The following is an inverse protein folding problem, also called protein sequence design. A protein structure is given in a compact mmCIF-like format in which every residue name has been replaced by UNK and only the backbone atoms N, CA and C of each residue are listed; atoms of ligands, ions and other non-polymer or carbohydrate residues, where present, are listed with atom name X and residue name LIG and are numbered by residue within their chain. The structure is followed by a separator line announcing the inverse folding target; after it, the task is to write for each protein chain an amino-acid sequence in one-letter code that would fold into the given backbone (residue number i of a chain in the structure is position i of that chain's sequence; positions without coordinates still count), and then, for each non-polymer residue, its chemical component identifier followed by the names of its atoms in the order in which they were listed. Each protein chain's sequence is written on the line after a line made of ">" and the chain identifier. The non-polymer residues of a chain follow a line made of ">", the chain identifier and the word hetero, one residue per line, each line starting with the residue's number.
data_IF_827790485410
#
_entry.id   IF_827790485410
#
_cell.length_a   1.000
_cell.length_b   1.000
_cell.length_c   1.000
_cell.angle_alpha   90.00
_cell.angle_beta   90.00
_cell.angle_gamma   90.00
#
_symmetry.space_group_name_H-M   'P 1'
#
loop_
_entity.id
_entity.type
_entity.pdbx_description
1 polymer ?
#
# COMPACT_ATOMS: atom_id res chain seq x y z
N UNK A 1 -74.86 26.62 22.94
CA UNK A 1 -74.29 26.05 23.87
C UNK A 1 -72.84 24.60 22.29
N UNK A 2 -73.55 24.71 21.33
CA UNK A 2 -72.96 23.55 20.47
C UNK A 2 -71.88 24.08 19.35
N UNK A 3 -71.57 25.24 19.85
CA UNK A 3 -70.02 25.64 18.71
C UNK A 3 -68.79 25.67 19.59
N UNK A 4 -68.60 25.41 20.50
CA UNK A 4 -67.92 26.03 21.48
C UNK A 4 -66.58 24.28 21.38
N UNK A 5 -67.90 23.15 21.84
CA UNK A 5 -67.28 22.07 21.73
C UNK A 5 -66.69 21.23 20.35
N UNK A 6 -67.44 22.29 19.37
CA UNK A 6 -66.50 21.73 17.82
C UNK A 6 -64.73 22.57 18.08
N UNK A 7 -64.93 23.31 18.32
CA UNK A 7 -63.43 23.97 18.79
C UNK A 7 -62.32 23.84 19.43
N UNK A 8 -62.86 23.24 20.28
CA UNK A 8 -61.74 22.22 21.40
C UNK A 8 -61.30 21.50 20.90
N UNK A 9 -62.04 20.21 20.62
CA UNK A 9 -62.11 18.94 19.80
C UNK A 9 -60.92 19.01 18.30
N UNK A 10 -61.12 20.05 17.84
CA UNK A 10 -59.91 20.52 16.30
C UNK A 10 -58.46 20.99 16.81
N UNK A 11 -58.62 21.60 18.06
CA UNK A 11 -57.24 21.90 18.82
C UNK A 11 -56.65 20.93 19.37
N UNK A 12 -57.52 19.68 19.93
CA UNK A 12 -56.42 19.10 20.61
C UNK A 12 -56.26 17.78 19.78
N UNK A 13 -56.90 17.67 18.44
CA UNK A 13 -56.43 16.88 17.94
C UNK A 13 -55.09 17.28 17.03
N UNK A 14 -55.08 18.92 16.70
CA UNK A 14 -53.81 19.21 15.86
C UNK A 14 -53.01 19.36 16.88
N UNK A 15 -52.86 19.30 17.78
CA UNK A 15 -51.66 19.57 19.15
C UNK A 15 -51.16 18.07 19.27
N UNK A 16 -52.37 16.94 19.35
CA UNK A 16 -51.42 15.70 19.16
C UNK A 16 -50.87 15.36 17.68
N UNK A 17 -51.06 15.75 17.01
CA UNK A 17 -50.22 15.88 15.64
C UNK A 17 -48.93 16.21 15.46
N UNK A 18 -48.68 17.38 16.23
CA UNK A 18 -47.26 18.01 16.38
C UNK A 18 -46.17 17.52 17.24
N UNK A 19 -46.66 16.64 17.87
CA UNK A 19 -45.89 15.47 18.81
C UNK A 19 -45.76 14.35 18.73
N UNK A 20 -46.18 13.49 17.03
CA UNK A 20 -45.37 12.94 16.50
C UNK A 20 -44.38 13.40 15.73
N UNK A 21 -43.21 13.33 16.50
CA UNK A 21 -41.18 13.38 16.36
C UNK A 21 -41.22 12.82 15.18
N UNK A 22 -40.78 13.41 14.04
CA UNK A 22 -39.87 12.70 12.85
C UNK A 22 -39.12 11.19 13.35
N UNK A 23 -39.82 10.41 13.54
CA UNK A 23 -38.42 9.26 13.63
C UNK A 23 -37.78 8.92 12.48
N UNK A 24 -36.41 9.71 12.89
CA UNK A 24 -35.76 9.92 12.18
C UNK A 24 -34.74 7.89 11.96
N UNK A 25 -35.23 7.43 10.81
CA UNK A 25 -34.63 6.22 10.79
C UNK A 25 -33.04 6.21 10.59
N UNK A 26 -32.72 5.73 12.21
CA UNK A 26 -31.15 5.10 12.61
C UNK A 26 -30.97 4.56 10.90
N UNK A 27 -29.79 4.92 10.07
CA UNK A 27 -29.37 4.33 8.80
C UNK A 27 -28.99 3.55 9.25
N UNK A 28 -29.57 2.37 8.50
CA UNK A 28 -28.72 0.75 9.04
C UNK A 28 -27.50 0.81 8.56
N UNK A 29 -26.55 1.31 8.93
CA UNK A 29 -25.03 0.97 8.89
C UNK A 29 -24.66 -0.48 9.22
N UNK A 30 -23.79 -0.58 8.33
CA UNK A 30 -22.97 -2.31 8.39
C UNK A 30 -21.80 -1.77 9.27
N UNK A 31 -21.59 -2.43 10.43
CA UNK A 31 -20.17 -2.26 11.11
C UNK A 31 -18.97 -3.72 10.94
N UNK A 32 -18.18 -3.24 10.20
CA UNK A 32 -17.03 -4.27 9.61
C UNK A 32 -16.20 -4.89 10.62
N UNK A 33 -15.82 -5.80 11.50
CA UNK A 33 -14.80 -5.84 12.64
C UNK A 33 -13.96 -6.92 11.69
N UNK A 34 -12.28 -6.05 11.99
CA UNK A 34 -11.32 -6.46 11.80
C UNK A 34 -10.43 -6.33 12.38
N UNK A 35 -9.13 -6.85 12.15
CA UNK A 35 -7.73 -6.94 12.79
C UNK A 35 -6.65 -6.99 11.82
N UNK A 36 -5.51 -6.39 12.06
CA UNK A 36 -4.35 -6.00 11.13
C UNK A 36 -4.45 -5.24 9.91
N UNK A 37 -3.19 -4.71 9.45
CA UNK A 37 -3.15 -4.04 8.96
C UNK A 37 -2.09 -4.50 7.54
N UNK A 38 -2.59 -4.52 6.52
CA UNK A 38 -1.90 -5.20 5.43
C UNK A 38 -2.67 -6.47 4.82
N UNK A 39 -1.49 -7.04 4.04
CA UNK A 39 -1.55 -8.40 3.04
C UNK A 39 -1.60 -9.64 3.61
N UNK A 40 -0.66 -9.60 5.00
CA UNK A 40 -0.82 -10.16 5.66
C UNK A 40 0.49 -11.35 5.40
N UNK A 41 1.02 -10.82 4.04
CA UNK A 41 2.11 -11.61 3.34
C UNK A 41 3.37 -11.15 4.03
N UNK A 42 4.30 -12.35 4.08
CA UNK A 42 5.77 -11.85 4.16
C UNK A 42 5.91 -11.55 6.08
N UNK A 43 7.08 -10.06 5.78
CA UNK A 43 7.00 -9.36 7.36
C UNK A 43 6.11 -8.59 8.13
N UNK A 44 6.10 -8.83 9.46
CA UNK A 44 4.80 -8.32 9.88
C UNK A 44 6.06 -7.30 10.32
N UNK A 45 5.77 -5.69 10.24
CA UNK A 45 6.35 -4.81 10.72
C UNK A 45 6.42 -4.58 11.92
N UNK A 46 5.34 -4.52 12.25
CA UNK A 46 5.30 -4.55 14.29
C UNK A 46 5.83 -5.74 15.01
N UNK A 47 5.82 -7.02 14.23
CA UNK A 47 5.78 -8.16 15.07
C UNK A 47 7.62 -8.35 14.86
N UNK A 48 7.81 -8.16 13.47
CA UNK A 48 9.71 -7.33 13.60
C UNK A 48 10.44 -6.67 14.56
N UNK A 49 9.58 -5.31 14.71
CA UNK A 49 10.21 -4.50 15.69
C UNK A 49 9.82 -5.42 17.34
N UNK A 50 8.34 -5.91 17.82
CA UNK A 50 8.34 -6.73 19.00
C UNK A 50 9.90 -7.96 19.34
N UNK A 51 9.71 -8.45 17.73
CA UNK A 51 11.52 -9.16 17.89
C UNK A 51 12.42 -8.42 18.39
N UNK A 52 12.85 -7.25 17.56
CA UNK A 52 13.76 -6.46 17.73
C UNK A 52 13.98 -6.37 19.43
N UNK A 53 13.00 -5.88 19.49
CA UNK A 53 12.86 -4.90 21.11
C UNK A 53 13.00 -6.34 22.15
N UNK A 54 12.67 -7.46 21.88
CA UNK A 54 13.13 -8.97 22.65
C UNK A 54 14.46 -9.46 22.43
N UNK A 55 15.34 -8.36 21.94
CA UNK A 55 16.71 -9.01 21.28
C UNK A 55 17.08 -9.81 20.34
N UNK A 56 16.30 -10.16 19.39
CA UNK A 56 16.14 -11.06 18.41
C UNK A 56 17.17 -10.16 17.20
N UNK A 57 18.01 -10.99 16.39
CA UNK A 57 18.94 -10.37 15.36
C UNK A 57 18.13 -10.29 14.02
N UNK A 58 18.42 -9.34 13.09
CA UNK A 58 17.48 -9.03 11.71
C UNK A 58 17.70 -10.18 11.43
N UNK A 59 19.02 -11.10 11.40
CA UNK A 59 18.58 -13.08 10.66
C UNK A 59 18.06 -13.35 11.39
N UNK A 60 17.55 -13.76 12.90
CA UNK A 60 16.39 -14.35 13.08
C UNK A 60 15.21 -13.91 13.06
N UNK A 61 14.57 -12.52 12.50
CA UNK A 61 13.70 -12.12 12.15
C UNK A 61 13.38 -12.58 11.04
N UNK A 62 14.48 -12.67 10.03
CA UNK A 62 13.87 -12.70 8.97
C UNK A 62 13.91 -13.93 8.44
N UNK A 63 14.79 -14.89 9.11
CA UNK A 63 14.46 -16.30 9.32
C UNK A 63 13.12 -17.09 9.76
N UNK A 64 12.21 -15.84 10.72
CA UNK A 64 11.13 -16.56 11.54
C UNK A 64 9.75 -16.26 10.10
N UNK A 65 9.98 -15.15 9.58
CA UNK A 65 9.38 -14.69 8.34
C UNK A 65 9.17 -15.23 7.14
N UNK A 66 10.77 -15.43 6.94
CA UNK A 66 11.14 -16.29 5.07
C UNK A 66 11.60 -17.21 5.52
N UNK A 67 11.01 -18.67 5.86
CA UNK A 67 11.69 -20.31 6.26
C UNK A 67 11.99 -20.84 4.89
N UNK A 68 13.65 -20.80 5.10
CA UNK A 68 14.16 -21.85 4.03
C UNK A 68 15.05 -20.83 3.08
N UNK A 69 15.16 -19.31 3.54
CA UNK A 69 15.93 -18.23 2.76
C UNK A 69 17.18 -18.39 3.17
N UNK A 70 18.18 -18.41 2.49
CA UNK A 70 19.82 -17.73 2.65
C UNK A 70 19.63 -16.11 2.70
N UNK A 71 20.70 -15.39 3.64
CA UNK A 71 21.10 -13.82 3.85
C UNK A 71 22.51 -14.08 3.18
N UNK A 72 22.72 -13.53 2.18
CA UNK A 72 23.84 -13.16 1.26
C UNK A 72 23.91 -11.54 1.51
N UNK A 73 25.64 -11.47 1.48
CA UNK A 73 25.90 -10.25 0.98
C UNK A 73 26.02 -9.86 -0.77
N UNK A 74 25.55 -8.38 -1.13
CA UNK A 74 26.16 -8.31 -2.56
C UNK A 74 26.84 -8.52 -3.25
N UNK A 75 28.49 -7.94 -3.17
CA UNK A 75 29.29 -8.73 -3.24
C UNK A 75 29.52 -10.44 -3.53
N UNK A 76 28.95 -10.97 -2.76
CA UNK A 76 28.85 -12.28 -3.18
C UNK A 76 27.94 -13.32 -3.82
N UNK A 77 27.10 -12.45 -4.33
CA UNK A 77 26.03 -12.79 -5.59
C UNK A 77 26.01 -12.94 -6.56
N UNK A 78 27.50 -12.54 -7.26
CA UNK A 78 28.10 -13.56 -8.27
C UNK A 78 29.14 -14.88 -7.68
N UNK A 79 29.07 -15.41 -6.81
CA UNK A 79 30.32 -16.35 -6.40
C UNK A 79 28.91 -17.66 -6.28
N UNK A 80 28.80 -18.43 -7.34
CA UNK A 80 27.56 -19.78 -7.45
C UNK A 80 26.70 -19.28 -7.49
N UNK A 81 25.63 -18.28 -8.35
CA UNK A 81 24.60 -18.19 -7.51
C UNK A 81 23.57 -18.18 -9.03
N UNK A 82 22.60 -18.96 -9.01
CA UNK A 82 21.60 -18.93 -10.32
C UNK A 82 21.43 -17.76 -10.10
N UNK A 83 21.13 -16.47 -9.16
CA UNK A 83 20.26 -15.35 -9.24
C UNK A 83 20.59 -14.60 -10.71
N UNK A 84 21.54 -14.39 -11.14
CA UNK A 84 21.89 -13.89 -12.17
C UNK A 84 22.19 -15.06 -13.81
N UNK A 85 21.66 -16.52 -12.96
CA UNK A 85 21.83 -17.24 -14.59
C UNK A 85 20.13 -17.67 -14.43
N UNK A 86 18.82 -17.13 -13.58
CA UNK A 86 17.43 -17.55 -13.81
C UNK A 86 17.03 -16.16 -14.56
N UNK A 87 16.24 -16.36 -15.57
CA UNK A 87 15.39 -15.67 -16.07
C UNK A 87 14.13 -15.06 -15.42
N UNK A 88 13.70 -15.04 -14.39
CA UNK A 88 12.98 -14.55 -13.03
C UNK A 88 13.38 -13.55 -12.80
N UNK A 89 12.54 -12.41 -12.96
CA UNK A 89 12.68 -10.88 -12.61
C UNK A 89 12.92 -10.97 -10.78
N UNK A 90 13.54 -9.91 -10.83
CA UNK A 90 13.61 -9.66 -9.09
C UNK A 90 12.50 -8.18 -8.74
N UNK A 91 11.67 -8.73 -7.99
CA UNK A 91 10.62 -8.31 -7.68
C UNK A 91 11.22 -7.02 -6.72
N UNK A 92 11.23 -5.52 -6.81
CA UNK A 92 11.18 -4.83 -5.83
C UNK A 92 9.97 -4.06 -5.12
N UNK A 93 9.75 -4.39 -4.15
CA UNK A 93 8.90 -3.88 -2.79
C UNK A 93 9.27 -3.09 -2.16
N UNK A 94 8.06 -1.82 -2.97
CA UNK A 94 8.11 -0.30 -2.72
C UNK A 94 7.29 -0.21 -1.33
N UNK A 95 7.65 0.99 -0.01
CA UNK A 95 7.23 0.92 0.90
C UNK A 95 6.44 1.28 0.99
N UNK A 96 5.78 1.63 1.96
CA UNK A 96 4.01 2.13 2.00
C UNK A 96 3.98 3.52 1.50
N UNK A 97 2.56 3.90 0.99
CA UNK A 97 2.91 5.41 -0.15
C UNK A 97 4.03 5.45 -1.40
N UNK A 98 4.84 4.52 -1.31
CA UNK A 98 5.74 4.64 -2.30
C UNK A 98 5.40 4.06 -3.64
N UNK A 99 5.39 4.42 -4.88
CA UNK A 99 4.82 4.17 -5.94
C UNK A 99 6.03 4.18 -6.89
N UNK A 100 7.47 5.01 -6.11
CA UNK A 100 8.44 5.10 -7.15
C UNK A 100 9.74 4.67 -6.67
N UNK A 101 10.67 4.23 -7.33
CA UNK A 101 11.57 3.51 -7.26
C UNK A 101 12.49 4.60 -7.93
N UNK A 102 13.86 4.97 -7.36
CA UNK A 102 15.02 5.45 -7.38
C UNK A 102 16.34 4.52 -7.08
N UNK A 103 16.96 4.56 -8.60
CA UNK A 103 18.12 3.75 -8.28
C UNK A 103 19.69 4.72 -8.90
N UNK A 104 20.80 3.73 -9.49
CA UNK A 104 22.24 4.60 -10.06
C UNK A 104 22.84 3.58 -10.37
N UNK A 105 23.36 3.46 -11.16
CA UNK A 105 24.16 2.54 -11.90
C UNK A 105 25.76 2.83 -11.51
N UNK A 106 25.85 1.66 -10.22
CA UNK A 106 27.24 1.42 -9.88
C UNK A 106 28.54 1.34 -10.60
N UNK A 107 27.96 0.16 -11.96
CA UNK A 107 28.87 -0.03 -12.81
C UNK A 107 28.28 -0.62 -13.80
N UNK A 108 28.96 -0.05 -14.84
CA UNK A 108 28.53 -0.77 -16.16
C UNK A 108 27.50 0.25 -16.73
N UNK A 109 26.14 -0.74 -17.34
CA UNK A 109 25.61 0.20 -18.13
C UNK A 109 23.99 -0.66 -17.95
N UNK A 110 22.53 -0.24 -17.93
CA UNK A 110 21.44 -1.51 -17.94
C UNK A 110 20.24 -0.60 -19.03
N UNK A 111 20.04 -1.08 -19.71
CA UNK A 111 18.84 -0.89 -20.38
C UNK A 111 17.76 -0.86 -19.88
N UNK A 112 16.76 -0.05 -20.40
CA UNK A 112 15.77 0.56 -19.18
C UNK A 112 14.36 0.23 -20.02
N UNK A 113 13.87 -0.88 -20.11
CA UNK A 113 12.62 -1.53 -21.00
C UNK A 113 11.67 -1.72 -20.01
N UNK A 114 10.22 -2.05 -20.93
CA UNK A 114 8.82 -2.58 -20.44
C UNK A 114 8.75 -3.38 -21.19
N UNK A 115 8.16 -4.31 -19.83
CA UNK A 115 7.33 -5.70 -20.28
C UNK A 115 6.37 -6.05 -21.06
N UNK A 116 5.55 -5.44 -20.89
CA UNK A 116 4.17 -4.79 -21.58
C UNK A 116 4.31 -4.59 -22.90
N UNK A 117 4.94 -3.92 -23.72
CA UNK A 117 5.30 -3.35 -24.75
C UNK A 117 7.08 -3.82 -24.78
N UNK A 118 7.78 -4.21 -24.72
CA UNK A 118 9.04 -4.55 -25.16
C UNK A 118 10.03 -3.12 -25.37
N UNK A 119 9.19 -2.37 -25.39
CA UNK A 119 10.27 -1.36 -26.04
C UNK A 119 11.28 -0.44 -24.43
N UNK A 120 12.43 -0.55 -25.05
CA UNK A 120 13.66 0.37 -24.48
C UNK A 120 13.90 1.38 -24.35
N UNK A 121 13.80 2.11 -23.77
CA UNK A 121 13.42 3.84 -23.67
C UNK A 121 14.96 4.66 -23.39
N UNK A 122 15.66 3.86 -23.06
CA UNK A 122 16.98 4.40 -22.93
C UNK A 122 18.22 3.60 -22.15
N UNK A 123 18.87 3.47 -21.94
CA UNK A 123 20.32 2.92 -21.46
C UNK A 123 20.83 3.74 -20.54
N UNK A 124 20.46 3.39 -18.90
CA UNK A 124 21.51 3.90 -18.30
C UNK A 124 22.91 3.46 -18.05
N UNK A 125 23.74 4.84 -17.54
CA UNK A 125 25.30 4.43 -17.81
C UNK A 125 25.63 4.22 -15.96
N UNK A 126 27.13 4.21 -15.84
CA UNK A 126 27.81 4.27 -14.52
C UNK A 126 27.54 5.58 -14.04
N UNK A 127 27.56 5.82 -12.65
CA UNK A 127 27.00 7.17 -12.12
C UNK A 127 25.69 7.69 -12.38
N UNK A 128 25.27 7.18 -13.24
CA UNK A 128 23.61 8.16 -13.76
C UNK A 128 22.77 7.43 -12.63
N UNK A 129 22.03 8.75 -12.10
CA UNK A 129 20.59 8.40 -11.17
C UNK A 129 19.52 8.23 -12.21
N UNK A 130 18.41 7.23 -12.26
CA UNK A 130 17.15 7.13 -12.26
C UNK A 130 16.02 7.20 -11.59
N UNK A 131 14.76 7.70 -11.99
CA UNK A 131 13.74 7.38 -11.10
C UNK A 131 12.76 7.01 -12.45
N UNK A 132 11.79 5.51 -11.47
CA UNK A 132 10.82 4.71 -12.41
C UNK A 132 9.86 5.23 -11.39
N UNK A 133 8.30 5.66 -11.86
CA UNK A 133 7.58 6.29 -11.72
C UNK A 133 6.10 6.20 -12.59
N UNK A 134 4.40 6.10 -11.68
CA UNK A 134 3.60 6.62 -12.83
C UNK A 134 3.75 7.18 -13.60
N UNK A 135 3.07 7.86 -14.12
CA UNK A 135 2.71 8.79 -15.17
C UNK A 135 1.60 9.39 -15.20
N UNK A 136 0.57 8.93 -14.26
CA UNK A 136 -0.37 9.60 -13.77
C UNK A 136 -1.81 9.05 -15.04
N UNK A 137 -1.46 8.58 -16.05
CA UNK A 137 -2.25 7.92 -16.82
C UNK A 137 -2.54 6.55 -16.54
N UNK A 138 -2.38 6.00 -15.94
CA UNK A 138 -2.25 4.37 -15.72
C UNK A 138 -0.54 4.01 -16.28
N UNK A 139 -0.06 4.52 -16.79
CA UNK A 139 1.50 4.13 -17.18
C UNK A 139 2.51 4.57 -16.38
N UNK A 140 3.90 3.92 -16.69
CA UNK A 140 5.19 4.58 -16.17
C UNK A 140 5.89 4.88 -16.82
N UNK A 141 6.82 5.93 -16.29
CA UNK A 141 7.89 6.21 -16.73
C UNK A 141 9.52 6.18 -16.31
N UNK A 142 10.57 6.20 -17.14
CA UNK A 142 12.03 6.36 -16.69
C UNK A 142 11.87 8.13 -16.56
N UNK A 143 13.07 8.44 -15.61
CA UNK A 143 13.24 10.11 -15.83
C UNK A 143 14.92 9.83 -15.16
N UNK A 144 15.28 10.61 -15.50
CA UNK A 144 17.15 10.92 -15.20
C UNK A 144 16.80 11.71 -14.00
N UNK A 145 17.51 12.09 -12.98
CA UNK A 145 17.85 12.81 -12.23
C UNK A 145 19.20 13.67 -12.09
N UNK A 146 19.29 14.92 -12.28
CA UNK A 146 20.18 15.73 -12.23
C UNK A 146 20.93 15.41 -10.85
N UNK A 147 21.63 15.74 -10.62
CA UNK A 147 22.37 15.56 -9.35
C UNK A 147 21.91 17.35 -9.22
N UNK A 148 21.78 17.39 -7.66
CA UNK A 148 22.09 18.62 -7.29
C UNK A 148 23.36 18.57 -6.72
#
# INVERSE_FOLDING_TARGET
>A
MLKRFRRLGAITIMTLMVLAGTAGAKEAGITITGSGWGDGVGLSQYGARAMADAGHSADQILSHYYPGVELRTIGTLLSGSYFLADDAPVWVGLLQEQDQVAFHIETGSAELCFDDSGQCVGTAREGEKFRFAPDGSGGCFFSRQAGL
#
